data_IF_657313933376
#
_entry.id   IF_657313933376
#
_cell.length_a   1.000
_cell.length_b   1.000
_cell.length_c   1.000
_cell.angle_alpha   90.00
_cell.angle_beta   90.00
_cell.angle_gamma   90.00
#
_symmetry.space_group_name_H-M   'P 1'
#
loop_
_entity.id
_entity.type
_entity.pdbx_description
1 polymer ?
#
# COMPACT_ATOMS: atom_id res chain seq x y z
N UNK A 1 -4.52 -1.48 -3.81
CA UNK A 1 -3.39 -1.36 -3.43
C UNK A 1 -1.94 -1.07 -4.22
N UNK A 2 -1.59 -0.07 -4.42
CA UNK A 2 -0.26 0.61 -5.33
C UNK A 2 1.00 0.79 -4.82
N UNK A 3 2.23 0.64 -5.39
CA UNK A 3 3.11 0.75 -5.08
C UNK A 3 3.73 2.66 -5.65
N UNK A 4 4.39 2.22 -6.78
CA UNK A 4 4.87 3.57 -8.18
C UNK A 4 4.17 3.70 -8.95
N UNK A 5 3.77 4.64 -9.66
CA UNK A 5 3.53 5.34 -10.69
C UNK A 5 4.30 5.87 -11.42
N UNK A 6 4.67 5.26 -12.52
CA UNK A 6 5.88 6.26 -13.51
C UNK A 6 5.56 5.30 -14.80
N UNK A 7 6.43 6.40 -16.05
CA UNK A 7 6.52 5.86 -17.24
C UNK A 7 7.55 4.59 -16.94
N UNK A 8 6.90 3.36 -17.68
CA UNK A 8 7.97 2.45 -17.22
C UNK A 8 9.76 2.40 -18.57
N UNK A 9 10.49 2.14 -17.71
CA UNK A 9 11.91 1.94 -18.75
C UNK A 9 11.92 0.53 -18.98
N UNK A 10 12.74 0.38 -20.10
CA UNK A 10 13.33 -0.80 -20.28
C UNK A 10 13.83 -2.25 -19.31
N UNK A 11 14.43 -1.09 -18.34
CA UNK A 11 14.56 -1.98 -17.04
C UNK A 11 13.46 -2.53 -16.05
N UNK A 12 12.55 -2.35 -16.01
CA UNK A 12 11.20 -2.04 -15.06
C UNK A 12 10.77 -3.76 -15.52
N UNK A 13 10.99 -4.18 -16.48
CA UNK A 13 10.61 -5.46 -16.36
C UNK A 13 10.06 -6.96 -15.86
N UNK A 14 11.44 -6.51 -14.13
CA UNK A 14 11.02 -7.46 -13.10
C UNK A 14 9.92 -6.79 -11.49
N UNK A 15 9.90 -5.56 -12.33
CA UNK A 15 9.49 -4.53 -11.27
C UNK A 15 7.87 -4.84 -11.20
N UNK A 16 6.79 -5.74 -10.69
CA UNK A 16 5.98 -5.90 -11.04
C UNK A 16 4.88 -4.92 -9.87
N UNK A 17 5.88 -4.04 -9.26
CA UNK A 17 4.69 -3.12 -8.32
C UNK A 17 4.93 -2.05 -8.69
N UNK A 18 5.32 -1.57 -10.29
CA UNK A 18 5.27 -0.23 -11.30
C UNK A 18 4.50 0.09 -11.88
N UNK A 19 3.32 0.52 -11.67
CA UNK A 19 2.02 0.64 -13.16
C UNK A 19 2.65 2.03 -13.78
N UNK A 20 2.36 1.49 -15.39
CA UNK A 20 2.32 3.30 -16.02
C UNK A 20 1.50 3.90 -15.51
N UNK A 21 1.83 5.62 -16.04
CA UNK A 21 1.05 6.41 -15.67
C UNK A 21 -0.23 6.12 -16.50
N UNK A 22 0.15 6.04 -17.53
CA UNK A 22 -1.62 5.57 -18.71
C UNK A 22 -2.27 4.64 -17.97
N UNK A 23 -1.71 3.77 -17.46
CA UNK A 23 -2.47 2.39 -17.21
C UNK A 23 -3.36 3.15 -16.01
N UNK A 24 -2.28 3.91 -15.12
CA UNK A 24 -2.95 4.48 -13.56
C UNK A 24 -4.10 5.35 -13.91
N UNK A 25 -4.17 5.99 -15.15
CA UNK A 25 -4.85 7.56 -15.48
C UNK A 25 -6.15 6.77 -15.92
N UNK A 26 -6.07 5.35 -16.64
CA UNK A 26 -7.21 4.97 -17.40
C UNK A 26 -8.27 3.94 -15.63
N UNK A 27 -7.06 3.23 -15.45
CA UNK A 27 -7.67 2.38 -13.75
C UNK A 27 -8.41 3.69 -13.05
N UNK A 28 -8.53 5.01 -12.54
CA UNK A 28 -8.73 5.95 -12.12
C UNK A 28 -9.88 6.74 -12.82
N UNK A 29 -10.17 6.83 -14.13
CA UNK A 29 -11.16 6.85 -14.26
C UNK A 29 -12.42 6.28 -14.80
N UNK A 30 -11.76 4.65 -14.40
CA UNK A 30 -12.92 3.47 -14.17
C UNK A 30 -13.34 3.80 -12.84
N UNK A 31 -12.84 3.80 -11.85
CA UNK A 31 -12.48 3.93 -10.24
C UNK A 31 -13.69 5.08 -10.19
N UNK A 32 -13.72 5.76 -10.87
CA UNK A 32 -14.34 7.60 -10.62
C UNK A 32 -15.64 7.24 -10.86
N UNK A 33 -16.50 6.04 -11.41
CA UNK A 33 -17.54 5.50 -11.36
C UNK A 33 -18.22 4.70 -10.09
N UNK A 34 -17.20 4.36 -9.19
CA UNK A 34 -17.34 3.58 -7.90
C UNK A 34 -17.40 4.60 -6.73
N UNK A 35 -18.20 4.66 -5.66
CA UNK A 35 -18.10 5.34 -4.05
C UNK A 35 -16.57 4.53 -3.86
N UNK A 36 -15.98 6.32 -3.41
CA UNK A 36 -14.44 6.24 -3.01
C UNK A 36 -14.31 6.74 -2.07
N UNK A 37 -13.69 6.49 -0.57
CA UNK A 37 -13.92 6.52 0.71
C UNK A 37 -11.98 6.56 0.94
N UNK A 38 -12.24 7.36 2.18
CA UNK A 38 -10.73 7.29 3.17
C UNK A 38 -10.61 6.07 3.89
N UNK A 39 -9.88 5.86 3.59
CA UNK A 39 -9.55 4.32 4.20
C UNK A 39 -9.54 4.37 5.98
N UNK A 40 -9.34 5.60 6.40
CA UNK A 40 -9.73 6.07 7.87
C UNK A 40 -11.17 6.20 8.52
N UNK A 41 -11.79 6.16 7.43
CA UNK A 41 -13.67 6.20 7.56
C UNK A 41 -13.82 4.90 8.27
N UNK A 42 -13.17 3.71 7.54
CA UNK A 42 -13.61 2.48 7.95
C UNK A 42 -14.08 2.56 9.68
N UNK A 43 -14.71 1.67 10.19
CA UNK A 43 -16.42 0.89 9.45
C UNK A 43 -17.25 1.94 9.17
N UNK A 44 -17.67 3.10 9.07
CA UNK A 44 -18.80 3.60 9.13
C UNK A 44 -19.20 3.67 7.41
N UNK A 45 -18.92 2.90 6.67
CA UNK A 45 -19.23 2.48 5.95
C UNK A 45 -20.34 1.27 5.18
N UNK A 46 -21.49 1.43 4.54
CA UNK A 46 -22.22 0.12 4.56
C UNK A 46 -22.60 -0.18 2.71
N UNK A 47 -21.26 0.31 2.32
CA UNK A 47 -21.81 0.12 0.59
C UNK A 47 -20.74 -0.41 0.16
N UNK A 48 -20.56 -0.67 -1.18
CA UNK A 48 -19.53 -1.18 -1.73
C UNK A 48 -18.47 -0.29 -2.00
N UNK A 49 -17.59 -0.06 -1.39
CA UNK A 49 -17.04 1.56 -1.58
C UNK A 49 -15.55 0.88 -1.53
N UNK A 50 -14.52 1.72 -2.38
CA UNK A 50 -12.78 1.18 -2.56
C UNK A 50 -12.36 2.52 -2.21
N UNK A 51 -11.64 2.38 -1.77
CA UNK A 51 -9.96 2.75 -0.67
C UNK A 51 -9.21 2.71 -1.62
N UNK A 52 -7.99 3.84 -2.00
CA UNK A 52 -6.90 3.64 -3.33
C UNK A 52 -5.85 3.78 -2.06
N UNK A 53 -4.73 3.13 -2.08
CA UNK A 53 -4.05 3.46 -0.86
C UNK A 53 -2.29 2.87 -1.80
N UNK A 54 -0.96 3.79 -1.34
CA UNK A 54 -0.12 3.66 -2.10
C UNK A 54 1.07 2.76 -0.74
N UNK A 55 2.03 2.00 -0.83
CA UNK A 55 2.92 1.79 -0.12
C UNK A 55 3.98 2.07 -0.59
N UNK A 56 5.31 2.22 0.85
CA UNK A 56 6.73 2.55 0.37
C UNK A 56 6.74 4.48 0.84
N UNK A 57 6.05 5.38 0.17
CA UNK A 57 6.27 6.66 -0.17
C UNK A 57 7.28 6.90 -0.94
N UNK A 58 6.72 6.56 -2.15
CA UNK A 58 7.62 6.69 -3.34
C UNK A 58 7.24 7.96 -4.17
N UNK A 59 8.53 8.65 -4.41
CA UNK A 59 8.11 10.20 -5.11
C UNK A 59 7.30 10.55 -6.10
N UNK A 60 7.10 9.16 -6.66
CA UNK A 60 6.00 9.60 -8.20
C UNK A 60 4.63 9.74 -7.37
N UNK A 61 4.18 9.11 -6.19
CA UNK A 61 3.09 9.03 -5.43
C UNK A 61 2.69 10.81 -5.38
N UNK A 62 3.26 11.82 -5.00
CA UNK A 62 3.20 13.03 -5.30
C UNK A 62 3.60 13.82 -6.78
N UNK A 63 3.96 13.53 -7.26
CA UNK A 63 5.03 14.06 -8.76
C UNK A 63 3.93 13.54 -9.99
N UNK A 64 3.40 12.43 -9.71
CA UNK A 64 2.52 11.71 -11.14
C UNK A 64 1.11 11.22 -10.43
N UNK A 65 1.30 10.38 -9.35
CA UNK A 65 -0.09 9.81 -8.87
C UNK A 65 -1.00 10.86 -8.07
N UNK A 66 -0.99 12.06 -7.30
CA UNK A 66 -1.55 12.65 -6.73
C UNK A 66 -2.01 13.94 -7.69
N UNK A 67 -1.47 14.31 -8.80
CA UNK A 67 -2.30 14.86 -10.29
C UNK A 67 -3.44 14.16 -10.48
N UNK A 68 -3.18 13.06 -11.04
CA UNK A 68 -3.95 12.20 -11.88
C UNK A 68 -5.38 12.16 -10.64
N UNK A 69 -5.45 11.70 -9.50
CA UNK A 69 -6.04 11.10 -8.20
C UNK A 69 -6.94 12.80 -8.15
N UNK A 70 -6.61 13.93 -8.14
CA UNK A 70 -7.33 15.37 -8.20
C UNK A 70 -7.90 15.14 -8.86
N UNK A 71 -7.36 15.23 -10.73
CA UNK A 71 -8.53 15.04 -11.73
C UNK A 71 -9.61 14.48 -11.82
N UNK A 72 -10.13 13.36 -10.65
CA UNK A 72 -10.75 12.82 -10.39
C UNK A 72 -11.44 12.90 -9.46
N UNK A 73 -11.16 13.58 -8.04
CA UNK A 73 -11.46 13.48 -6.81
C UNK A 73 -11.61 12.58 -6.38
N UNK A 74 -10.42 11.78 -6.58
CA UNK A 74 -10.28 10.51 -5.75
C UNK A 74 -9.33 10.56 -4.58
N UNK A 75 -9.87 10.73 -2.87
CA UNK A 75 -8.99 10.74 -2.24
C UNK A 75 -8.57 9.33 -1.91
N UNK A 76 -6.84 9.33 -1.26
CA UNK A 76 -6.02 7.96 -1.09
C UNK A 76 -5.11 8.76 -0.06
N UNK A 77 -4.57 7.39 0.19
CA UNK A 77 -4.01 7.00 1.74
C UNK A 77 -2.16 6.76 1.31
N UNK A 78 -1.31 7.32 1.66
CA UNK A 78 0.15 6.93 0.93
C UNK A 78 0.38 6.41 2.72
N UNK A 79 1.05 5.32 2.55
CA UNK A 79 1.76 4.33 3.96
C UNK A 79 3.17 4.92 3.77
N UNK A 80 4.15 5.68 4.43
CA UNK A 80 5.10 5.41 4.48
C UNK A 80 6.00 5.05 5.41
N UNK A 81 7.01 4.81 4.85
CA UNK A 81 8.42 4.12 5.94
C UNK A 81 9.28 5.09 6.11
N UNK A 82 9.79 5.55 7.30
CA UNK A 82 11.12 7.07 7.96
C UNK A 82 11.94 6.35 7.35
N UNK A 83 12.55 4.92 7.20
CA UNK A 83 13.77 4.32 6.83
C UNK A 83 13.88 4.98 5.81
N UNK A 84 12.81 4.68 4.66
CA UNK A 84 12.47 5.47 3.07
C UNK A 84 12.86 7.13 2.97
N UNK A 85 12.51 7.70 3.60
CA UNK A 85 12.15 8.79 3.71
C UNK A 85 13.43 9.70 3.73
N UNK A 86 13.88 9.13 4.84
CA UNK A 86 15.33 9.74 5.08
C UNK A 86 16.37 9.64 4.47
N UNK A 87 16.38 8.30 3.72
CA UNK A 87 17.44 7.75 2.85
C UNK A 87 18.43 8.54 1.93
N UNK A 88 18.00 9.65 1.58
CA UNK A 88 17.64 10.17 -0.26
C UNK A 88 18.08 9.66 -0.87
N UNK A 89 17.45 8.63 -1.28
CA UNK A 89 17.06 7.86 -1.99
C UNK A 89 16.55 8.36 -3.26
N UNK A 90 16.40 9.08 -4.38
CA UNK A 90 15.54 9.74 -5.06
C UNK A 90 14.60 9.30 -5.74
N UNK A 91 14.69 7.70 -5.38
CA UNK A 91 12.83 7.53 -5.42
C UNK A 91 11.85 7.23 -4.71
N UNK A 92 12.04 7.84 -3.53
CA UNK A 92 11.29 8.04 -2.14
C UNK A 92 11.44 9.29 -2.20
N UNK A 93 9.99 9.86 -1.78
CA UNK A 93 9.57 10.87 -0.85
C UNK A 93 11.24 11.65 0.26
N UNK A 94 11.16 12.87 -0.56
CA UNK A 94 12.09 13.62 0.87
C UNK A 94 11.27 13.91 1.99
N UNK A 95 11.12 14.33 3.60
CA UNK A 95 10.92 14.54 4.40
C UNK A 95 10.09 16.33 3.91
N UNK A 96 10.23 17.41 2.92
CA UNK A 96 9.59 18.75 2.74
C UNK A 96 8.48 17.84 1.35
N UNK A 97 8.63 16.88 0.66
CA UNK A 97 7.20 16.58 -0.30
C UNK A 97 7.02 15.92 0.21
N UNK A 98 7.34 14.86 1.29
CA UNK A 98 5.44 14.22 2.43
C UNK A 98 5.08 15.73 3.28
N UNK A 99 5.51 16.69 3.67
CA UNK A 99 4.96 17.32 3.81
C UNK A 99 3.90 18.00 2.78
N UNK A 100 4.29 18.71 1.73
CA UNK A 100 3.73 18.90 0.30
C UNK A 100 2.91 18.32 0.71
N UNK A 101 3.00 16.85 -0.06
CA UNK A 101 1.75 15.52 -0.36
C UNK A 101 0.97 15.67 1.11
N UNK A 102 1.17 15.44 2.17
CA UNK A 102 0.29 15.84 3.17
C UNK A 102 -0.94 16.88 3.28
N UNK A 103 -0.55 18.05 2.68
CA UNK A 103 -1.52 18.92 2.04
C UNK A 103 -1.99 19.06 0.97
N UNK A 104 -2.47 18.42 0.15
CA UNK A 104 -3.06 18.47 -1.11
C UNK A 104 -4.09 17.72 -0.62
N UNK A 105 -5.51 18.26 -1.42
CA UNK A 105 -7.10 17.76 -0.58
C UNK A 105 -6.92 16.48 -0.77
N UNK A 106 -7.72 15.52 -0.23
CA UNK A 106 -8.18 13.95 0.08
C UNK A 106 -7.09 13.30 0.14
N UNK A 107 -5.77 13.64 0.61
CA UNK A 107 -4.47 12.86 0.69
C UNK A 107 -4.23 12.40 2.50
N UNK A 108 -3.93 11.20 2.82
CA UNK A 108 -4.05 10.99 4.14
C UNK A 108 -2.26 9.85 4.15
N UNK A 109 -1.83 10.28 5.06
CA UNK A 109 -0.34 9.93 5.54
C UNK A 109 -0.69 8.85 6.50
N UNK A 110 -0.10 7.35 6.20
CA UNK A 110 -0.29 6.56 7.21
C UNK A 110 1.13 5.98 7.54
N UNK A 111 1.15 4.99 8.36
CA UNK A 111 2.73 4.60 8.78
C UNK A 111 3.26 3.22 7.73
N UNK A 112 3.85 2.71 7.51
CA UNK A 112 4.60 1.25 6.93
C UNK A 112 5.70 0.60 7.69
N UNK A 113 5.76 0.68 9.01
CA UNK A 113 7.02 0.56 9.85
C UNK A 113 7.76 1.29 9.90
N UNK A 114 8.45 1.67 10.86
CA UNK A 114 9.89 2.32 10.95
C UNK A 114 11.13 2.12 10.14
N UNK A 115 11.31 0.82 9.55
CA UNK A 115 12.39 0.02 8.67
C UNK A 115 12.15 -0.42 7.43
N UNK A 116 10.74 -1.01 7.68
CA UNK A 116 10.21 -1.47 6.58
C UNK A 116 10.28 -3.04 6.48
N UNK A 117 10.72 -4.07 7.77
CA UNK A 117 10.86 -5.32 8.44
C UNK A 117 9.66 -6.03 8.54
N UNK A 118 10.32 -7.43 8.20
CA UNK A 118 8.84 -8.55 8.63
C UNK A 118 8.75 -8.31 10.15
N UNK A 119 7.60 -7.85 10.26
CA UNK A 119 6.64 -7.64 11.72
C UNK A 119 6.79 -8.61 12.68
N UNK A 120 6.42 -9.74 12.14
CA UNK A 120 6.45 -11.21 12.67
C UNK A 120 7.75 -11.66 13.23
N UNK A 121 8.82 -11.15 12.72
CA UNK A 121 10.32 -11.81 13.24
C UNK A 121 10.73 -10.52 13.96
N UNK A 122 10.28 -9.70 14.41
CA UNK A 122 10.69 -9.20 15.19
C UNK A 122 10.24 -9.58 17.01
N UNK A 123 10.79 -9.09 17.64
CA UNK A 123 10.98 -9.23 18.89
C UNK A 123 9.58 -8.24 19.35
N UNK A 124 9.20 -8.79 21.04
CA UNK A 124 8.26 -7.26 20.99
C UNK A 124 8.72 -6.14 21.51
N UNK A 125 9.56 -5.43 21.95
CA UNK A 125 10.19 -4.51 21.34
C UNK A 125 10.61 -3.73 20.38
N UNK A 126 11.44 -4.49 19.52
CA UNK A 126 11.37 -4.13 18.25
C UNK A 126 10.65 -3.93 17.59
N UNK A 127 9.36 -4.62 17.51
CA UNK A 127 7.89 -4.36 17.21
C UNK A 127 7.67 -3.16 17.58
N UNK A 128 7.28 -2.82 18.86
CA UNK A 128 7.32 -1.84 19.53
C UNK A 128 8.02 -0.68 19.04
N UNK A 129 9.13 -0.70 18.78
CA UNK A 129 9.93 0.74 17.96
C UNK A 129 9.52 0.34 16.86
N UNK A 130 9.21 -0.10 16.00
CA UNK A 130 8.87 -0.37 14.35
C UNK A 130 7.51 0.39 14.62
N UNK A 131 6.33 0.22 15.70
CA UNK A 131 4.88 1.19 14.94
C UNK A 131 5.23 2.20 16.08
N UNK A 132 6.00 2.29 17.10
CA UNK A 132 5.54 3.90 17.89
C UNK A 132 6.49 5.05 16.99
N UNK A 133 7.78 4.41 17.14
CA UNK A 133 8.32 5.42 16.50
C UNK A 133 8.37 5.79 14.87
N UNK A 134 7.76 4.55 14.36
CA UNK A 134 7.65 4.88 13.02
C UNK A 134 6.34 5.87 12.71
N UNK A 135 5.04 5.86 13.75
CA UNK A 135 3.52 6.62 14.05
C UNK A 135 4.43 8.20 14.63
N UNK A 136 5.36 8.13 15.87
CA UNK A 136 5.82 9.28 16.04
C UNK A 136 6.49 10.26 15.13
N UNK A 137 7.50 9.37 14.34
CA UNK A 137 8.12 10.45 13.50
C UNK A 137 7.16 11.22 12.14
N UNK A 138 6.64 10.44 11.91
CA UNK A 138 5.33 11.11 11.03
C UNK A 138 4.65 12.07 11.46
N UNK A 139 4.30 11.77 12.62
CA UNK A 139 3.13 12.93 13.39
C UNK A 139 4.10 14.07 13.71
N UNK A 140 5.26 13.55 14.32
CA UNK A 140 6.34 14.88 14.65
C UNK A 140 6.72 16.09 13.13
N UNK A 141 6.79 15.07 12.36
CA UNK A 141 6.91 15.68 11.08
C UNK A 141 6.08 16.47 10.46
N UNK A 142 4.79 16.13 10.54
CA UNK A 142 3.64 16.83 9.64
C UNK A 142 2.37 17.43 10.50
N UNK A 143 2.82 17.13 11.89
CA UNK A 143 1.92 18.21 12.71
C UNK A 143 0.59 17.14 13.08
N UNK A 144 -0.02 16.23 12.35
CA UNK A 144 -0.88 15.79 12.27
C UNK A 144 -1.19 14.62 12.87
N UNK A 145 -2.01 13.85 13.14
CA UNK A 145 -2.16 12.55 13.43
C UNK A 145 -2.29 11.44 12.91
N UNK A 146 -1.46 10.46 13.03
CA UNK A 146 -1.41 9.07 12.03
C UNK A 146 -2.15 7.67 12.61
N UNK A 147 -3.15 8.01 12.34
CA UNK A 147 -3.78 6.70 12.94
C UNK A 147 -4.37 5.02 11.96
N UNK A 148 -4.02 5.47 11.08
CA UNK A 148 -3.48 4.18 9.42
C UNK A 148 -2.21 3.49 9.85
N UNK A 149 -2.13 2.52 9.52
CA UNK A 149 -1.12 1.24 9.44
C UNK A 149 -1.19 0.71 7.63
N UNK A 150 -0.18 0.29 7.42
CA UNK A 150 -0.21 -0.73 6.52
C UNK A 150 0.79 -1.79 7.27
N UNK A 151 0.83 -3.23 7.25
CA UNK A 151 1.73 -3.90 7.61
C UNK A 151 3.08 -4.51 6.53
N UNK A 152 4.13 -4.12 6.50
CA UNK A 152 5.32 -4.40 5.85
C UNK A 152 5.22 -5.71 5.35
N UNK A 153 5.25 -6.02 4.24
CA UNK A 153 4.48 -7.56 3.39
C UNK A 153 3.82 -7.73 3.72
N UNK A 154 2.49 -7.21 4.40
CA UNK A 154 1.50 -7.93 4.99
C UNK A 154 1.61 -9.05 6.20
N UNK A 155 2.67 -9.00 6.64
CA UNK A 155 3.46 -10.13 7.77
C UNK A 155 2.59 -9.43 9.17
N UNK A 156 1.53 -10.01 9.72
CA UNK A 156 0.83 -9.71 11.10
C UNK A 156 0.20 -10.58 11.45
N UNK A 157 -0.52 -10.69 12.52
CA UNK A 157 -1.20 -11.50 13.23
C UNK A 157 -1.48 -10.78 14.48
N UNK A 158 -2.20 -11.44 15.71
CA UNK A 158 -3.06 -11.51 16.49
C UNK A 158 -1.79 -10.28 17.42
N UNK A 159 -0.26 -10.56 17.45
CA UNK A 159 0.24 -10.04 18.34
C UNK A 159 0.52 -8.71 17.59
N UNK A 160 0.97 -8.49 16.15
CA UNK A 160 0.75 -7.50 15.41
C UNK A 160 -0.22 -6.37 15.60
N UNK A 161 -1.36 -7.10 15.68
CA UNK A 161 -2.99 -6.18 15.93
C UNK A 161 -2.55 -5.70 17.12
N UNK A 162 -2.47 -6.43 18.40
CA UNK A 162 -2.79 -6.12 19.59
C UNK A 162 -1.45 -4.52 19.98
N UNK A 163 -0.39 -4.50 19.42
CA UNK A 163 0.62 -4.14 19.52
C UNK A 163 0.69 -2.83 19.02
N UNK A 164 -0.21 -2.82 17.52
CA UNK A 164 -0.47 -1.47 16.77
C UNK A 164 -1.81 -0.92 16.94
N UNK A 165 -2.83 -1.61 18.00
CA UNK A 165 -4.27 -0.95 18.86
C UNK A 165 -3.15 -0.10 20.23
N UNK A 166 -2.58 -0.84 20.40
CA UNK A 166 -1.54 -0.02 21.99
C UNK A 166 -0.62 0.86 21.38
N UNK A 167 0.04 0.92 20.15
CA UNK A 167 0.53 2.15 19.50
C UNK A 167 -0.70 3.30 18.92
N UNK A 168 -1.96 3.30 19.01
CA UNK A 168 -3.05 3.87 18.74
C UNK A 168 -2.92 3.97 17.13
N UNK A 169 -3.21 2.75 16.64
CA UNK A 169 -3.12 2.82 15.17
C UNK A 169 -4.99 2.39 15.40
N UNK A 170 -5.63 2.87 14.36
CA UNK A 170 -7.40 2.53 14.65
C UNK A 170 -8.05 1.50 13.54
N UNK A 171 -6.86 2.13 11.92
CA UNK A 171 -7.04 0.93 11.09
C UNK A 171 -5.75 0.28 10.53
N UNK A 172 -5.79 -0.72 10.21
CA UNK A 172 -4.30 -1.63 9.44
C UNK A 172 -4.97 -2.33 8.47
N UNK A 173 -3.92 -1.90 7.58
CA UNK A 173 -4.28 -3.07 6.17
C UNK A 173 -3.12 -4.19 6.03
N UNK A 174 -3.34 -5.21 5.65
CA UNK A 174 -2.65 -6.32 5.26
C UNK A 174 -2.09 -6.22 3.62
N UNK A 175 -1.60 -7.38 3.23
CA UNK A 175 -1.50 -7.97 1.73
C UNK A 175 -2.40 -8.87 1.48
N UNK A 176 -3.49 -9.54 2.06
CA UNK A 176 -4.70 -10.31 1.92
C UNK A 176 -5.10 -9.82 1.04
N UNK A 177 -5.37 -10.56 -0.12
CA UNK A 177 -6.48 -10.07 -1.33
C UNK A 177 -7.99 -10.46 -0.85
N UNK A 178 -8.98 -9.64 -0.90
CA UNK A 178 -10.44 -9.67 -0.93
C UNK A 178 -10.84 -8.60 -0.85
N UNK A 179 -12.31 -9.02 0.04
CA UNK A 179 -13.31 -7.93 0.00
C UNK A 179 -13.21 -7.99 1.69
N UNK A 180 -13.25 -6.88 2.50
CA UNK A 180 -13.54 -6.61 3.30
C UNK A 180 -15.19 -6.40 4.02
N UNK A 181 -15.57 -7.16 5.13
CA UNK A 181 -16.78 -6.96 4.95
C UNK A 181 -17.10 -6.65 6.25
N UNK A 182 -18.72 -6.54 6.38
CA UNK A 182 -18.97 -5.47 8.04
C UNK A 182 -18.54 -6.36 9.11
N UNK A 183 -17.85 -5.97 10.55
CA UNK A 183 -17.39 -7.16 11.68
C UNK A 183 -15.97 -7.38 11.11
N UNK A 184 -15.44 -6.98 9.59
CA UNK A 184 -13.88 -7.29 10.04
C UNK A 184 -13.18 -6.67 10.88
N UNK A 185 -12.01 -7.33 11.32
CA UNK A 185 -11.17 -6.69 12.23
C UNK A 185 -10.54 -5.55 11.44
N UNK A 186 -11.14 -4.38 12.39
CA UNK A 186 -10.15 -3.12 11.53
C UNK A 186 -8.45 -3.01 11.52
N UNK A 187 -7.80 -3.48 12.17
CA UNK A 187 -6.70 -4.24 11.76
C UNK A 187 -6.05 -5.25 11.69
N UNK A 188 -7.25 -5.62 10.61
CA UNK A 188 -6.27 -6.84 9.32
C UNK A 188 -7.07 -6.86 8.18
N UNK A 189 -7.35 -5.35 7.68
CA UNK A 189 -7.82 -5.44 6.35
C UNK A 189 -7.46 -5.62 5.30
N UNK A 190 -7.87 -6.53 4.35
CA UNK A 190 -8.10 -6.76 2.87
C UNK A 190 -7.28 -5.26 1.88
N UNK A 191 -6.51 -5.91 0.96
CA UNK A 191 -6.19 -5.03 -0.20
C UNK A 191 -5.83 -5.82 -0.88
N UNK A 192 -6.40 -5.63 -2.43
CA UNK A 192 -6.15 -6.63 -3.57
C UNK A 192 -4.95 -5.40 -4.12
N UNK A 193 -3.76 -5.99 -4.65
CA UNK A 193 -2.75 -5.72 -4.91
C UNK A 193 -2.67 -5.43 -6.79
N UNK A 194 -2.48 -3.87 -7.03
CA UNK A 194 -2.32 -3.27 -8.58
C UNK A 194 -0.77 -3.96 -9.28
N UNK A 195 -0.52 -4.52 -10.16
CA UNK A 195 0.24 -5.04 -10.76
C UNK A 195 0.62 -4.23 -12.26
N UNK A 196 1.74 -4.09 -12.90
CA UNK A 196 2.43 -4.27 -13.99
C UNK A 196 1.53 -4.33 -15.19
N UNK A 197 1.28 -5.94 -14.66
CA UNK A 197 1.19 -6.19 -16.05
C UNK A 197 -0.86 -6.63 -16.09
N UNK A 198 -1.35 -5.78 -15.24
CA UNK A 198 -2.66 -6.38 -15.07
C UNK A 198 -3.56 -5.17 -15.60
N UNK A 199 -4.31 -6.17 -17.05
CA UNK A 199 -4.84 -5.61 -18.22
C UNK A 199 -6.11 -4.59 -17.31
N UNK A 200 -7.05 -4.03 -18.29
CA UNK A 200 -8.21 -3.27 -17.67
C UNK A 200 -9.25 -4.93 -16.86
N UNK A 201 -9.31 -5.66 -17.90
CA UNK A 201 -10.26 -6.49 -17.18
C UNK A 201 -9.58 -7.28 -15.92
N UNK A 202 -8.33 -7.62 -15.87
CA UNK A 202 -8.01 -8.02 -14.44
C UNK A 202 -8.32 -6.76 -13.23
N UNK A 203 -7.98 -5.26 -13.69
CA UNK A 203 -8.11 -3.98 -12.99
C UNK A 203 -9.83 -4.36 -12.55
N UNK A 204 -10.92 -4.75 -13.03
CA UNK A 204 -12.34 -4.72 -13.00
C UNK A 204 -12.33 -5.66 -11.86
N UNK A 205 -11.95 -7.20 -12.15
CA UNK A 205 -11.98 -8.22 -12.04
C UNK A 205 -12.07 -7.80 -10.35
N UNK A 206 -10.72 -7.12 -10.14
CA UNK A 206 -10.04 -7.23 -8.42
C UNK A 206 -10.71 -5.93 -7.66
N UNK A 207 -11.24 -5.10 -8.41
CA UNK A 207 -12.42 -4.36 -7.93
C UNK A 207 -13.52 -4.37 -7.27
N UNK A 208 -13.83 -5.14 -8.06
CA UNK A 208 -15.14 -6.28 -7.93
C UNK A 208 -14.77 -7.84 -6.88
N UNK A 209 -13.20 -7.64 -6.19
CA UNK A 209 -13.18 -8.24 -5.46
C UNK A 209 -12.65 -9.92 -5.55
N UNK A 210 -12.39 -10.27 -7.11
CA UNK A 210 -12.17 -11.41 -7.58
C UNK A 210 -10.71 -11.27 -7.40
N UNK A 211 -10.20 -12.42 -6.64
CA UNK A 211 -8.74 -12.43 -6.18
C UNK A 211 -7.82 -12.68 -7.67
N UNK A 212 -6.56 -12.45 -7.79
CA UNK A 212 -5.37 -12.79 -9.01
C UNK A 212 -5.15 -14.52 -8.71
N UNK A 213 -5.61 -15.32 -7.59
CA UNK A 213 -5.77 -16.58 -7.51
C UNK A 213 -6.30 -17.32 -8.47
N UNK A 214 -7.53 -16.81 -9.02
CA UNK A 214 -8.17 -17.60 -9.95
C UNK A 214 -7.70 -17.44 -11.74
N UNK A 215 -6.06 -17.39 -12.12
CA UNK A 215 -6.14 -18.28 -13.43
C UNK A 215 -5.35 -17.49 -14.54
N UNK A 216 -4.47 -16.20 -13.93
CA UNK A 216 -3.77 -15.31 -14.56
C UNK A 216 -1.96 -16.17 -15.05
N UNK A 217 -2.41 -16.39 -16.48
CA UNK A 217 -1.31 -17.13 -17.22
C UNK A 217 0.18 -16.79 -16.82
N UNK A 218 0.19 -15.48 -16.32
CA UNK A 218 2.19 -15.12 -15.96
C UNK A 218 2.03 -15.80 -14.35
N UNK A 219 1.15 -15.70 -13.29
CA UNK A 219 0.84 -15.88 -12.15
C UNK A 219 1.80 -17.69 -12.20
N UNK A 220 1.13 -18.68 -13.18
CA UNK A 220 1.86 -19.65 -13.36
C UNK A 220 3.25 -19.69 -13.75
N UNK A 221 3.75 -18.81 -14.07
CA UNK A 221 4.93 -18.81 -14.89
C UNK A 221 6.43 -18.20 -13.40
N UNK A 222 5.51 -17.07 -13.13
CA UNK A 222 6.22 -16.79 -12.23
C UNK A 222 6.15 -17.67 -10.69
N UNK A 223 5.59 -18.05 -10.43
CA UNK A 223 5.86 -19.63 -9.81
C UNK A 223 6.51 -20.26 -9.94
N UNK A 224 6.62 -20.52 -11.14
CA UNK A 224 7.62 -21.50 -11.77
C UNK A 224 9.01 -21.14 -11.90
N UNK A 225 9.13 -20.26 -11.80
CA UNK A 225 10.53 -19.51 -12.11
C UNK A 225 10.78 -19.60 -10.79
N UNK A 226 9.94 -19.35 -9.54
CA UNK A 226 10.13 -18.98 -7.93
C UNK A 226 10.33 -20.48 -7.47
N UNK A 227 9.85 -21.00 -8.33
CA UNK A 227 9.90 -22.60 -7.94
C UNK A 227 11.49 -23.20 -8.45
N UNK A 228 12.21 -23.15 -9.30
CA UNK A 228 12.87 -23.23 -10.05
C UNK A 228 14.18 -22.73 -9.57
N UNK A 229 14.53 -21.47 -9.25
CA UNK A 229 15.27 -20.84 -8.27
C UNK A 229 15.35 -20.98 -7.31
N UNK A 230 14.21 -21.70 -6.39
CA UNK A 230 14.41 -22.40 -4.79
C UNK A 230 15.56 -23.92 -5.40
N UNK A 231 14.90 -24.84 -6.37
CA UNK A 231 15.52 -25.61 -6.41
C UNK A 231 17.17 -25.80 -6.63
N UNK A 232 17.51 -24.78 -7.50
CA UNK A 232 18.84 -24.69 -7.80
C UNK A 232 19.14 -23.72 -6.68
N UNK A 233 19.36 -23.32 -5.34
CA UNK A 233 19.51 -22.63 -3.67
C UNK A 233 19.60 -24.21 -3.07
N UNK A 234 19.06 -25.57 -3.77
CA UNK A 234 19.53 -26.39 -2.56
C UNK A 234 20.12 -27.91 -3.15
N UNK A 235 20.65 -27.69 -4.21
CA UNK A 235 21.98 -28.63 -4.80
C UNK A 235 22.85 -27.83 -4.75
N UNK A 236 23.55 -26.88 -4.18
CA UNK A 236 24.70 -26.68 -3.58
C UNK A 236 25.35 -27.41 -2.28
#
# INVERSE_FOLDING_TARGET
MYHSVRPLESNDSNDVFTVSANNFNEQMSILSGYPIVELGAWPNTFSAEVAVTFDDGYKDNLTIAAPILARFNIPFTVFVTPKYIKSGDKRYLTPVELKELSTLPGVTIGAHGLTHRRLSKCSNDELWLELSDSKKWIEDLLGKKVDTLAYPHGDCGEREFSLALSAGYRVATTTESGINESGQNALALKRTGILSYDTREDFIRKINGYSDWMGHPAIGRISKVKNAIKRLRFNI
#
